data_IF_803553251131
#
_entry.id   IF_803553251131
#
_cell.length_a   1.000
_cell.length_b   1.000
_cell.length_c   1.000
_cell.angle_alpha   90.00
_cell.angle_beta   90.00
_cell.angle_gamma   90.00
#
_symmetry.space_group_name_H-M   'P 1'
#
loop_
_entity.id
_entity.type
_entity.pdbx_description
1 polymer ?
#
# COMPACT_ATOMS: atom_id res chain seq x y z
N UNK A 1 -22.18 22.08 62.24
CA UNK A 1 -22.19 20.17 61.91
C UNK A 1 -22.73 20.24 60.48
N UNK A 2 -21.72 20.66 59.49
CA UNK A 2 -21.35 18.84 58.75
C UNK A 2 -21.95 18.23 58.52
N UNK A 3 -22.30 18.02 56.85
CA UNK A 3 -22.90 16.98 56.24
C UNK A 3 -22.39 16.65 54.55
N UNK A 4 -21.18 16.95 53.84
CA UNK A 4 -20.55 15.63 53.29
C UNK A 4 -20.98 16.12 51.86
N UNK A 5 -20.65 16.27 50.57
CA UNK A 5 -19.31 15.72 49.90
C UNK A 5 -19.95 14.23 49.47
N UNK A 6 -20.60 14.67 47.61
CA UNK A 6 -20.04 13.53 47.26
C UNK A 6 -19.91 14.06 45.90
N UNK A 7 -18.48 13.98 45.21
CA UNK A 7 -17.85 14.24 43.83
C UNK A 7 -17.86 12.79 43.00
N UNK A 8 -18.60 12.72 41.65
CA UNK A 8 -18.57 12.07 40.92
C UNK A 8 -17.83 12.41 40.16
N UNK A 9 -16.64 11.62 40.36
CA UNK A 9 -15.47 11.13 39.55
C UNK A 9 -16.08 10.59 37.75
N UNK A 10 -16.22 10.65 37.28
CA UNK A 10 -16.33 9.88 35.61
C UNK A 10 -14.77 9.40 35.20
N UNK A 11 -14.15 8.64 35.34
CA UNK A 11 -13.04 8.14 34.71
C UNK A 11 -13.63 7.70 33.10
N UNK A 12 -12.81 8.78 32.20
CA UNK A 12 -13.09 8.59 31.13
C UNK A 12 -11.80 7.56 30.61
N UNK A 13 -11.43 6.45 30.37
CA UNK A 13 -11.02 4.95 29.71
C UNK A 13 -10.49 6.09 28.68
N UNK A 14 -9.41 6.56 27.77
CA UNK A 14 -8.70 6.66 26.31
C UNK A 14 -8.72 5.39 26.35
N UNK A 15 -9.75 4.91 24.68
CA UNK A 15 -8.64 3.97 24.57
C UNK A 15 -7.71 4.54 23.41
N UNK A 16 -6.75 4.46 23.62
CA UNK A 16 -5.66 4.54 22.39
C UNK A 16 -5.79 3.48 21.64
N UNK A 17 -6.95 4.18 20.17
CA UNK A 17 -6.50 3.43 18.88
C UNK A 17 -5.56 3.51 18.39
N UNK A 18 -4.77 2.18 18.36
CA UNK A 18 -2.80 2.75 17.99
C UNK A 18 -3.38 2.52 16.51
N UNK A 19 -2.48 4.02 15.37
CA UNK A 19 -3.23 3.81 14.10
C UNK A 19 -2.21 2.17 13.70
N UNK A 20 -2.98 1.37 12.68
CA UNK A 20 -2.12 0.37 12.00
C UNK A 20 -1.30 0.80 10.98
N UNK A 21 -0.11 0.74 11.63
CA UNK A 21 1.05 1.52 10.98
C UNK A 21 1.74 0.39 9.89
N UNK A 22 1.30 0.58 8.68
CA UNK A 22 1.78 0.01 7.61
C UNK A 22 3.96 -0.76 7.66
N UNK A 23 3.46 -2.25 7.96
CA UNK A 23 4.80 -2.47 8.10
C UNK A 23 5.56 -2.19 6.81
N UNK A 24 6.87 -1.34 6.99
CA UNK A 24 8.08 -1.17 6.33
C UNK A 24 8.61 -2.67 6.03
N UNK A 25 8.69 -3.30 4.78
CA UNK A 25 9.25 -4.26 4.09
C UNK A 25 11.26 -4.25 4.59
N UNK A 26 11.37 -3.12 4.90
CA UNK A 26 12.94 -3.12 5.30
C UNK A 26 13.44 -4.55 6.21
N UNK A 27 14.60 -4.97 5.87
CA UNK A 27 14.88 -6.52 6.61
C UNK A 27 14.30 -7.46 5.92
N UNK A 28 13.53 -8.01 5.40
CA UNK A 28 12.77 -8.78 4.89
C UNK A 28 13.79 -9.52 4.22
N UNK A 29 13.47 -10.71 3.61
CA UNK A 29 14.43 -11.88 2.83
C UNK A 29 13.10 -12.13 1.76
N UNK A 30 13.69 -11.71 0.35
CA UNK A 30 12.62 -11.99 -0.78
C UNK A 30 13.44 -12.77 -1.65
N UNK A 31 12.15 -13.40 -2.27
CA UNK A 31 13.21 -14.47 -3.12
C UNK A 31 13.28 -13.90 -4.57
N UNK A 32 13.82 -14.21 -5.94
CA UNK A 32 13.43 -14.19 -7.17
C UNK A 32 13.66 -15.43 -7.86
N UNK A 33 12.63 -15.66 -8.77
CA UNK A 33 12.60 -16.89 -9.81
C UNK A 33 12.44 -16.11 -11.16
N UNK A 34 12.99 -16.78 -12.05
CA UNK A 34 12.37 -15.67 -13.25
C UNK A 34 12.54 -17.48 -14.75
N UNK A 35 11.83 -17.01 -15.15
CA UNK A 35 11.67 -18.27 -16.67
C UNK A 35 11.63 -17.35 -18.18
N UNK A 36 12.99 -17.92 -18.94
CA UNK A 36 13.53 -16.94 -19.61
C UNK A 36 14.50 -15.47 -19.31
N UNK A 37 14.66 -15.59 -18.06
CA UNK A 37 15.72 -14.61 -16.97
C UNK A 37 16.61 -15.22 -16.12
N UNK A 38 17.79 -15.26 -15.53
CA UNK A 38 18.47 -15.42 -14.45
C UNK A 38 18.13 -14.28 -13.50
N UNK A 39 17.59 -14.46 -12.21
CA UNK A 39 18.25 -13.46 -11.28
C UNK A 39 19.46 -13.91 -10.67
N UNK A 40 19.80 -12.19 -10.33
CA UNK A 40 21.50 -12.28 -9.91
C UNK A 40 21.56 -12.81 -8.70
N UNK A 41 20.91 -13.11 -8.18
CA UNK A 41 21.14 -13.83 -6.78
C UNK A 41 19.19 -14.51 -6.61
N UNK A 42 19.43 -15.78 -5.70
CA UNK A 42 18.02 -16.69 -5.40
C UNK A 42 17.20 -15.32 -4.93
N UNK A 43 18.15 -15.09 -3.28
CA UNK A 43 17.52 -13.96 -2.41
C UNK A 43 18.42 -13.28 -1.95
N UNK A 44 17.76 -12.62 -1.50
CA UNK A 44 18.39 -10.73 -1.23
C UNK A 44 17.41 -10.59 0.21
N UNK A 45 18.24 -9.26 1.08
CA UNK A 45 17.50 -8.54 1.98
C UNK A 45 17.13 -7.72 1.61
N UNK A 46 15.91 -6.86 1.72
CA UNK A 46 15.60 -5.76 1.43
C UNK A 46 16.08 -4.41 1.94
N UNK A 47 17.35 -3.86 1.17
CA UNK A 47 17.84 -2.84 1.82
C UNK A 47 17.61 -1.31 0.84
N UNK A 48 18.88 -0.95 1.02
CA UNK A 48 19.44 0.35 -0.16
C UNK A 48 19.62 0.07 -1.33
N UNK A 49 18.86 0.61 -2.25
CA UNK A 49 19.24 0.40 -3.80
C UNK A 49 18.58 -1.10 -3.87
N UNK A 50 18.52 -1.48 -5.55
CA UNK A 50 18.00 -2.92 -6.15
C UNK A 50 18.90 -4.21 -5.29
N UNK A 51 17.85 -4.84 -5.09
CA UNK A 51 17.82 -6.51 -4.22
C UNK A 51 18.43 -7.36 -5.95
N UNK A 52 17.59 -6.96 -7.03
CA UNK A 52 18.57 -8.38 -7.79
C UNK A 52 18.55 -7.51 -9.27
N UNK A 53 19.32 -8.06 -10.12
CA UNK A 53 19.54 -8.03 -11.32
C UNK A 53 18.67 -8.75 -12.21
N UNK A 54 18.36 -8.55 -13.14
CA UNK A 54 17.26 -9.58 -14.12
C UNK A 54 18.26 -9.18 -14.86
N UNK A 55 19.26 -10.85 -15.47
CA UNK A 55 20.50 -11.36 -16.01
C UNK A 55 19.70 -12.20 -17.60
N UNK A 56 20.30 -11.86 -18.71
CA UNK A 56 20.61 -12.68 -19.66
C UNK A 56 21.94 -13.40 -19.29
N UNK A 57 22.43 -14.31 -19.26
CA UNK A 57 23.76 -15.21 -18.97
C UNK A 57 25.41 -14.16 -19.71
N UNK A 58 25.17 -14.12 -21.41
CA UNK A 58 25.93 -13.18 -21.78
C UNK A 58 26.41 -11.99 -22.06
N UNK A 59 24.52 -11.63 -22.14
CA UNK A 59 24.44 -10.33 -22.23
C UNK A 59 24.25 -9.07 -20.94
N UNK A 60 24.60 -9.78 -19.65
CA UNK A 60 24.94 -9.43 -18.36
C UNK A 60 23.03 -8.99 -17.95
N UNK A 61 22.98 -7.69 -16.86
CA UNK A 61 22.07 -6.93 -16.12
C UNK A 61 21.28 -6.21 -17.17
N UNK A 62 19.92 -6.79 -17.94
CA UNK A 62 18.93 -6.06 -18.58
C UNK A 62 18.05 -4.92 -17.99
N UNK A 63 17.37 -5.76 -16.59
CA UNK A 63 16.55 -5.12 -15.43
C UNK A 63 17.42 -5.16 -13.98
N UNK A 64 16.61 -3.87 -13.63
CA UNK A 64 16.93 -4.44 -12.04
C UNK A 64 15.63 -4.27 -11.54
N UNK A 65 15.43 -5.04 -10.01
CA UNK A 65 14.30 -4.99 -9.47
C UNK A 65 14.42 -4.28 -7.72
N UNK A 66 13.99 -3.35 -7.19
CA UNK A 66 13.92 -2.48 -6.58
C UNK A 66 13.13 -2.69 -5.21
N UNK A 67 13.13 -2.91 -4.16
CA UNK A 67 12.08 -3.21 -2.97
C UNK A 67 12.58 -1.67 -2.42
N UNK A 68 11.11 -1.02 -2.53
CA UNK A 68 11.34 -0.29 -0.84
C UNK A 68 10.13 0.75 -0.86
N UNK A 69 9.36 0.62 0.56
CA UNK A 69 8.90 1.46 1.36
C UNK A 69 7.43 0.62 0.56
N UNK A 70 7.22 -0.40 0.56
CA UNK A 70 5.95 -1.14 -0.30
C UNK A 70 5.80 -1.07 -1.79
N UNK A 71 7.11 -0.76 -1.80
CA UNK A 71 6.77 -0.95 -3.66
C UNK A 71 7.93 -1.67 -4.29
N UNK A 72 7.57 -2.36 -5.09
CA UNK A 72 8.68 -3.20 -6.23
C UNK A 72 8.62 -2.27 -7.37
N UNK A 73 9.95 -2.39 -7.83
CA UNK A 73 10.28 -1.11 -8.84
C UNK A 73 11.33 -1.90 -9.60
N UNK A 74 10.84 -2.20 -10.56
CA UNK A 74 11.46 -2.81 -11.68
C UNK A 74 11.59 -1.50 -13.09
N UNK A 75 13.23 -1.54 -13.32
CA UNK A 75 14.05 -0.50 -13.62
C UNK A 75 15.06 -1.07 -15.04
N UNK A 76 14.87 -0.15 -16.12
CA UNK A 76 15.79 -0.55 -17.08
C UNK A 76 17.34 -0.76 -16.43
N UNK A 77 17.99 -1.34 -17.15
CA UNK A 77 19.79 -1.33 -16.12
C UNK A 77 20.44 -0.52 -16.92
N UNK A 78 20.30 0.19 -18.33
CA UNK A 78 21.04 0.73 -18.76
C UNK A 78 21.91 0.31 -19.50
N UNK A 79 21.74 -0.87 -19.60
CA UNK A 79 22.64 -1.72 -20.20
C UNK A 79 23.29 -1.63 -21.99
N UNK A 80 24.98 -1.10 -22.10
CA UNK A 80 25.65 -0.32 -22.96
C UNK A 80 25.12 -1.18 -24.58
N UNK A 81 24.79 -2.31 -23.98
CA UNK A 81 24.05 -3.16 -25.21
C UNK A 81 23.29 -2.87 -26.22
N UNK A 82 22.05 -2.33 -25.33
CA UNK A 82 20.83 -1.90 -25.37
C UNK A 82 20.39 -0.65 -25.24
N UNK A 83 21.18 0.35 -25.53
CA UNK A 83 21.16 1.29 -25.17
C UNK A 83 20.08 2.73 -25.75
N UNK A 84 19.59 1.77 -26.71
CA UNK A 84 18.06 2.21 -27.11
C UNK A 84 16.55 1.94 -26.51
N UNK A 85 17.05 0.60 -25.67
CA UNK A 85 16.09 0.57 -25.14
C UNK A 85 16.16 -0.84 -25.01
N UNK A 86 15.06 -2.25 -24.34
CA UNK A 86 14.88 -3.71 -24.63
C UNK A 86 13.59 -3.75 -24.35
N UNK A 87 13.31 -4.64 -25.09
CA UNK A 87 11.83 -5.58 -25.62
C UNK A 87 11.93 -7.10 -25.21
N UNK A 88 11.02 -7.50 -24.81
CA UNK A 88 10.88 -9.17 -24.52
C UNK A 88 9.72 -9.64 -25.49
N UNK A 89 10.06 -10.69 -25.90
CA UNK A 89 9.23 -11.53 -26.86
C UNK A 89 8.14 -12.10 -25.95
N UNK A 90 7.86 -13.11 -25.90
CA UNK A 90 6.87 -14.61 -25.20
C UNK A 90 7.26 -15.32 -24.25
N UNK A 91 6.87 -15.33 -23.55
CA UNK A 91 7.14 -16.34 -22.27
C UNK A 91 8.29 -15.79 -21.12
N UNK A 92 7.99 -14.19 -20.83
CA UNK A 92 9.25 -13.39 -19.99
C UNK A 92 8.75 -13.38 -19.01
N UNK A 93 8.71 -14.07 -17.81
CA UNK A 93 8.23 -14.21 -16.69
C UNK A 93 9.22 -14.17 -15.48
N UNK A 94 8.85 -13.25 -14.03
CA UNK A 94 9.90 -12.91 -13.31
C UNK A 94 8.61 -13.19 -11.85
N UNK A 95 9.09 -13.71 -10.88
CA UNK A 95 8.53 -14.12 -9.64
C UNK A 95 9.22 -14.05 -8.54
N UNK A 96 8.68 -13.10 -7.64
CA UNK A 96 8.64 -12.83 -6.15
C UNK A 96 8.29 -13.31 -5.20
N UNK A 97 8.83 -13.42 -3.95
CA UNK A 97 7.53 -14.20 -2.89
C UNK A 97 8.96 -13.71 -1.60
N UNK A 98 8.19 -13.23 -0.61
CA UNK A 98 8.33 -12.66 0.34
C UNK A 98 8.51 -13.62 1.90
N UNK A 99 9.76 -14.03 1.77
CA UNK A 99 10.01 -15.23 2.71
C UNK A 99 9.92 -15.19 4.32
N UNK A 100 10.23 -13.80 4.77
CA UNK A 100 9.68 -13.30 6.25
C UNK A 100 8.42 -13.00 6.53
N UNK A 101 7.84 -12.18 5.32
CA UNK A 101 6.29 -11.84 5.24
C UNK A 101 5.66 -11.64 3.89
N UNK A 102 5.05 -13.15 3.78
CA UNK A 102 4.43 -13.38 2.53
C UNK A 102 3.11 -11.76 2.17
N UNK A 103 3.33 -11.81 0.36
CA UNK A 103 2.67 -10.71 0.23
C UNK A 103 1.22 -11.08 0.06
N UNK A 104 0.55 -10.00 0.26
CA UNK A 104 -0.65 -10.25 0.06
C UNK A 104 -1.88 -9.53 -0.78
N UNK A 105 -1.13 -8.15 -0.87
CA UNK A 105 -1.69 -7.32 -1.82
C UNK A 105 -0.25 -7.01 -2.88
N UNK A 106 -1.03 -7.31 -4.58
CA UNK A 106 -0.12 -6.42 -5.82
C UNK A 106 -1.48 -5.50 -6.39
N UNK A 107 -0.85 -4.10 -6.43
CA UNK A 107 -1.37 -3.80 -7.39
C UNK A 107 -0.40 -3.04 -8.83
N UNK A 108 -0.67 -2.56 -10.13
CA UNK A 108 0.02 -1.41 -10.53
C UNK A 108 0.40 -0.23 -10.12
N UNK A 109 1.47 0.17 -10.19
CA UNK A 109 1.87 1.52 -9.74
C UNK A 109 2.38 2.30 -10.00
N UNK A 110 2.89 3.43 -11.06
CA UNK A 110 3.43 4.26 -11.82
C UNK A 110 4.38 3.30 -12.54
N UNK A 111 4.21 3.89 -14.01
CA UNK A 111 5.16 3.55 -15.07
C UNK A 111 5.49 4.70 -16.04
N UNK A 112 6.48 4.85 -16.13
CA UNK A 112 7.31 5.58 -16.53
C UNK A 112 8.45 5.31 -18.26
N UNK A 113 7.67 5.09 -19.58
CA UNK A 113 8.63 4.62 -20.55
C UNK A 113 8.63 3.04 -20.45
N UNK A 114 7.67 2.79 -20.19
CA UNK A 114 7.46 0.69 -20.08
C UNK A 114 6.09 1.02 -21.00
N UNK A 115 6.06 0.09 -22.08
CA UNK A 115 4.87 0.24 -22.93
C UNK A 115 4.93 -1.83 -22.97
N UNK A 116 3.44 -1.71 -23.68
CA UNK A 116 2.56 -3.14 -23.32
C UNK A 116 2.52 -4.09 -22.11
N UNK A 117 2.88 -3.18 -21.11
CA UNK A 117 2.66 -3.52 -19.50
C UNK A 117 1.23 -2.78 -18.98
N UNK A 118 0.56 -3.84 -18.27
CA UNK A 118 -0.74 -3.51 -17.48
C UNK A 118 -0.91 -4.10 -16.65
N UNK A 119 -2.11 -4.05 -15.42
CA UNK A 119 -2.46 -4.94 -14.35
C UNK A 119 -2.91 -6.18 -14.88
N UNK A 120 -2.66 -6.65 -15.70
CA UNK A 120 -3.29 -7.99 -16.26
C UNK A 120 -2.27 -9.17 -16.64
N UNK A 121 -0.72 -8.00 -16.18
CA UNK A 121 0.14 -8.59 -16.37
C UNK A 121 0.97 -9.06 -14.86
N UNK A 122 0.22 -8.91 -13.79
CA UNK A 122 0.52 -8.54 -12.20
C UNK A 122 -0.34 -9.94 -12.05
N UNK A 123 -0.06 -10.89 -10.95
CA UNK A 123 -0.72 -11.64 -10.06
C UNK A 123 0.13 -11.92 -9.36
N UNK A 124 -0.90 -12.03 -8.48
CA UNK A 124 -0.23 -12.60 -6.57
C UNK A 124 -1.08 -13.85 -6.29
N UNK A 125 -0.35 -14.99 -5.91
CA UNK A 125 -1.43 -16.09 -5.68
C UNK A 125 -1.59 -16.37 -3.97
N UNK A 126 -2.16 -17.37 -3.08
CA UNK A 126 -2.54 -17.21 -2.32
C UNK A 126 -1.36 -17.95 -0.93
N UNK A 127 -0.42 -18.50 -2.06
CA UNK A 127 0.93 -18.69 -1.22
C UNK A 127 1.83 -17.31 -1.28
N UNK A 128 1.75 -16.40 -1.70
CA UNK A 128 1.94 -14.86 -1.62
C UNK A 128 3.58 -14.77 -3.03
N UNK A 129 3.38 -15.88 -3.81
CA UNK A 129 4.11 -15.41 -4.96
C UNK A 129 3.20 -14.46 -6.02
N UNK A 130 4.49 -13.28 -5.64
CA UNK A 130 4.04 -12.17 -7.11
C UNK A 130 4.64 -12.28 -8.25
N UNK A 131 3.84 -12.59 -9.19
CA UNK A 131 4.45 -13.06 -10.81
C UNK A 131 4.21 -11.87 -11.53
N UNK A 132 5.07 -11.36 -12.21
CA UNK A 132 5.51 -10.57 -13.58
C UNK A 132 5.43 -10.75 -14.73
N UNK A 133 4.40 -10.49 -15.60
CA UNK A 133 4.53 -11.30 -17.07
C UNK A 133 5.25 -10.40 -18.10
N UNK A 134 6.18 -9.89 -18.14
CA UNK A 134 6.81 -9.31 -19.05
C UNK A 134 6.75 -9.95 -20.49
N UNK A 135 5.98 -10.55 -20.79
CA UNK A 135 5.66 -10.70 -22.12
C UNK A 135 5.05 -10.19 -23.06
N UNK A 136 5.94 -9.57 -24.50
CA UNK A 136 5.65 -8.19 -25.34
C UNK A 136 5.82 -6.79 -24.89
N UNK A 137 6.32 -6.89 -23.10
CA UNK A 137 6.93 -5.53 -22.43
C UNK A 137 8.20 -5.11 -23.12
N UNK A 138 7.92 -3.90 -23.09
CA UNK A 138 9.50 -3.03 -23.75
C UNK A 138 9.37 -1.69 -22.94
N UNK A 139 10.65 -1.84 -22.22
CA UNK A 139 11.51 -0.71 -21.89
C UNK A 139 12.01 0.27 -22.24
N UNK A 140 12.09 1.68 -22.44
CA UNK A 140 13.14 2.52 -22.67
C UNK A 140 14.01 2.76 -22.18
N UNK A 141 15.37 3.38 -22.39
CA UNK A 141 16.42 3.90 -21.91
C UNK A 141 16.28 3.95 -20.18
N UNK A 142 15.33 4.55 -19.98
CA UNK A 142 14.36 5.39 -19.21
C UNK A 142 13.82 4.80 -18.33
N UNK A 143 13.14 3.54 -18.78
CA UNK A 143 11.84 2.81 -18.30
C UNK A 143 11.86 2.11 -17.12
N UNK A 144 10.35 2.80 -15.85
CA UNK A 144 10.42 1.93 -15.05
C UNK A 144 8.82 1.52 -14.67
N UNK A 145 9.04 0.41 -14.35
CA UNK A 145 7.74 -0.15 -13.91
C UNK A 145 7.36 -0.26 -12.09
N UNK A 146 6.29 0.41 -11.69
CA UNK A 146 6.22 0.05 -9.97
C UNK A 146 4.87 -0.88 -9.82
N UNK A 147 5.07 -1.54 -8.74
CA UNK A 147 4.07 -2.47 -8.32
C UNK A 147 3.94 -2.12 -7.05
N UNK A 148 2.94 -1.90 -6.35
CA UNK A 148 2.67 -1.40 -5.30
C UNK A 148 2.49 -2.97 -4.16
N UNK A 149 2.68 -2.95 -3.43
CA UNK A 149 3.19 -4.28 -2.40
C UNK A 149 2.33 -4.08 -1.04
N UNK A 150 1.56 -5.00 -0.26
CA UNK A 150 1.10 -5.19 0.99
C UNK A 150 0.39 -3.34 1.20
N UNK A 151 0.11 -2.15 0.39
CA UNK A 151 -0.64 -1.15 0.57
C UNK A 151 -2.10 -1.14 0.09
N UNK A 152 -2.44 -1.97 1.15
CA UNK A 152 -4.38 -1.60 0.38
C UNK A 152 -4.68 -0.30 0.26
N UNK A 153 -5.24 -0.12 -1.45
CA UNK A 153 -5.86 1.29 -1.32
C UNK A 153 -6.76 1.78 0.12
N UNK A 154 -6.09 2.78 0.19
CA UNK A 154 -6.67 3.81 0.98
C UNK A 154 -8.42 4.07 0.64
N UNK A 155 -9.26 2.97 0.96
CA UNK A 155 -10.49 2.54 0.92
C UNK A 155 -10.78 4.02 1.85
N UNK A 156 -11.00 4.96 1.56
CA UNK A 156 -11.32 5.73 2.28
C UNK A 156 -11.93 5.64 3.12
N UNK A 157 -11.07 5.43 4.92
CA UNK A 157 -11.75 5.17 5.92
C UNK A 157 -13.46 5.11 6.22
N UNK A 158 -13.36 4.23 6.11
CA UNK A 158 -15.32 4.70 6.27
C UNK A 158 -15.33 4.60 7.85
N UNK A 159 -15.62 5.80 7.97
CA UNK A 159 -15.79 6.37 9.71
C UNK A 159 -16.14 5.58 10.92
N UNK A 160 -15.15 4.07 11.78
CA UNK A 160 -15.97 3.42 12.61
C UNK A 160 -17.34 3.35 12.85
N UNK A 161 -17.73 2.63 13.28
CA UNK A 161 -18.67 2.41 13.82
C UNK A 161 -19.41 3.58 15.13
N UNK A 162 -18.67 3.54 15.69
CA UNK A 162 -18.42 4.32 16.92
C UNK A 162 -18.08 6.13 16.21
N UNK A 163 -17.46 6.55 15.31
CA UNK A 163 -17.81 7.55 14.66
C UNK A 163 -18.99 8.12 14.41
N UNK A 164 -19.88 6.94 13.53
CA UNK A 164 -21.28 7.55 13.27
C UNK A 164 -22.00 7.65 14.23
N UNK A 165 -21.98 6.70 15.50
CA UNK A 165 -22.17 7.06 16.62
C UNK A 165 -22.12 8.72 17.04
N UNK A 166 -20.75 8.65 17.52
CA UNK A 166 -20.49 10.22 17.50
C UNK A 166 -21.22 11.23 17.14
N UNK A 167 -20.83 11.37 15.72
CA UNK A 167 -21.88 12.21 15.20
C UNK A 167 -22.98 12.40 15.27
N UNK A 168 -24.17 11.36 15.02
CA UNK A 168 -25.30 11.51 15.36
C UNK A 168 -25.80 11.82 16.65
N UNK A 169 -25.20 11.74 17.80
CA UNK A 169 -25.02 11.64 19.27
C UNK A 169 -24.98 13.30 18.98
N UNK A 170 -24.00 13.93 18.62
CA UNK A 170 -23.35 15.28 18.09
C UNK A 170 -24.21 16.19 17.94
N UNK A 171 -24.86 15.64 16.33
CA UNK A 171 -26.25 16.06 15.83
C UNK A 171 -27.36 16.18 16.97
N UNK A 172 -27.46 15.20 18.15
CA UNK A 172 -29.31 15.00 18.25
C UNK A 172 -28.55 15.78 19.58
N UNK A 173 -27.57 16.20 20.61
CA UNK A 173 -27.26 17.29 21.37
C UNK A 173 -27.73 18.56 20.84
N UNK A 174 -26.94 19.16 19.83
CA UNK A 174 -27.52 20.16 19.61
C UNK A 174 -28.97 20.41 18.90
N UNK A 175 -29.12 19.55 18.04
CA UNK A 175 -30.85 19.42 18.05
C UNK A 175 -31.52 19.52 18.84
N UNK A 176 -31.53 18.86 20.40
CA UNK A 176 -32.67 19.14 21.66
C UNK A 176 -32.38 20.23 22.27
N UNK A 177 -30.71 20.79 22.49
CA UNK A 177 -30.67 22.30 22.65
C UNK A 177 -31.35 23.36 21.71
N UNK A 178 -31.72 23.19 20.55
CA UNK A 178 -32.26 24.51 19.97
C UNK A 178 -34.10 23.81 20.01
N UNK A 179 -34.55 22.77 20.70
CA UNK A 179 -35.85 22.51 20.37
C UNK A 179 -36.31 23.33 21.83
N UNK A 180 -35.88 22.70 22.78
CA UNK A 180 -35.78 23.28 24.44
C UNK A 180 -36.00 24.95 24.25
N UNK A 181 -35.25 25.52 23.92
CA UNK A 181 -35.50 26.89 23.40
C UNK A 181 -37.04 27.04 23.22
N UNK A 182 -37.05 26.74 22.10
CA UNK A 182 -38.73 27.25 21.78
C UNK A 182 -39.87 26.90 22.59
N UNK A 183 -39.61 26.22 23.63
CA UNK A 183 -40.59 25.91 24.53
C UNK A 183 -40.85 26.67 25.89
N UNK A 184 -39.81 27.61 25.72
CA UNK A 184 -39.77 28.95 26.60
C UNK A 184 -40.19 30.14 26.25
N UNK A 185 -41.15 30.56 25.54
CA UNK A 185 -41.63 32.07 24.97
C UNK A 185 -42.92 31.78 25.64
N UNK A 186 -43.40 32.35 26.71
CA UNK A 186 -43.89 32.80 27.56
C UNK A 186 -45.23 33.19 26.92
N UNK A 187 -46.54 32.91 27.13
CA UNK A 187 -47.75 33.71 26.73
C UNK A 187 -47.68 34.41 27.45
N UNK A 188 -47.58 36.40 26.63
CA UNK A 188 -47.26 37.22 27.39
C UNK A 188 -49.31 37.48 26.95
N UNK A 189 -49.74 37.15 27.80
CA UNK A 189 -51.22 37.96 27.69
C UNK A 189 -51.08 39.68 27.77
N UNK A 190 -52.10 40.29 27.01
CA UNK A 190 -52.16 41.17 26.96
C UNK A 190 -53.76 41.09 26.41
N UNK A 191 -54.54 42.48 27.97
CA UNK A 191 -55.91 42.60 27.57
C UNK A 191 -56.48 43.07 26.17
#
# INVERSE_FOLDING_TARGET
>A
MKKHLLAGLTLLAAAVATPASAATSIGDVVTCGAANFSCSEEQATIGAGAEFGLDFDLLGTLLTADFSNGLLTIRNANNPDFADGLGFGNDFIVQFSNVTSAFTFASLGTMSDVFDFSESNISLDDDGFLTLDLSNTSFAPSGSLQVRLDQAPSQGAVPEPATWAMMILGFAVVGHALRRRKAAEPLLVRA
#
